data_IF_081876061360
#
_entry.id   IF_081876061360
#
_cell.length_a   1.000
_cell.length_b   1.000
_cell.length_c   1.000
_cell.angle_alpha   90.00
_cell.angle_beta   90.00
_cell.angle_gamma   90.00
#
_symmetry.space_group_name_H-M   'P 1'
#
loop_
_entity.id
_entity.type
_entity.pdbx_description
1 polymer ?
#
# COMPACT_ATOMS: atom_id res chain seq x y z
N UNK A 1 61.49 -34.34 -44.03
CA UNK A 1 60.70 -32.84 -44.12
C UNK A 1 59.10 -33.62 -44.31
N UNK A 2 58.54 -34.31 -45.10
CA UNK A 2 57.10 -34.37 -44.52
C UNK A 2 56.27 -34.64 -43.41
N UNK A 3 57.11 -35.79 -42.67
CA UNK A 3 56.69 -36.01 -41.36
C UNK A 3 56.54 -34.58 -40.35
N UNK A 4 58.21 -33.53 -40.39
CA UNK A 4 57.67 -32.83 -39.99
C UNK A 4 56.64 -31.69 -40.37
N UNK A 5 56.86 -30.92 -41.64
CA UNK A 5 55.48 -30.51 -41.68
C UNK A 5 53.58 -31.13 -41.32
N UNK A 6 53.25 -32.08 -41.06
CA UNK A 6 52.89 -33.03 -40.74
C UNK A 6 52.46 -32.24 -38.99
N UNK A 7 53.18 -32.99 -38.53
CA UNK A 7 53.57 -32.29 -37.14
C UNK A 7 53.05 -31.08 -36.43
N UNK A 8 53.76 -30.44 -37.97
CA UNK A 8 53.84 -28.56 -37.55
C UNK A 8 52.40 -28.42 -37.60
N UNK A 9 51.53 -29.00 -38.32
CA UNK A 9 50.48 -28.85 -39.12
C UNK A 9 49.63 -29.44 -37.74
N UNK A 10 49.49 -30.91 -37.51
CA UNK A 10 49.12 -30.76 -36.43
C UNK A 10 49.07 -30.18 -34.90
N UNK A 11 50.05 -29.76 -34.61
CA UNK A 11 50.15 -28.88 -33.39
C UNK A 11 49.42 -27.63 -33.45
N UNK A 12 49.66 -26.85 -34.55
CA UNK A 12 48.83 -25.45 -35.08
C UNK A 12 47.21 -25.90 -35.01
N UNK A 13 46.77 -26.75 -35.35
CA UNK A 13 45.59 -27.49 -35.37
C UNK A 13 44.90 -27.52 -33.53
N UNK A 14 45.85 -27.95 -33.11
CA UNK A 14 45.68 -28.29 -31.43
C UNK A 14 45.34 -27.42 -30.49
N UNK A 15 46.48 -26.33 -30.96
CA UNK A 15 46.79 -25.29 -30.19
C UNK A 15 45.61 -23.87 -30.65
N UNK A 16 45.17 -24.11 -31.95
CA UNK A 16 43.88 -23.37 -32.53
C UNK A 16 42.55 -23.90 -32.15
N UNK A 17 42.26 -25.35 -31.41
CA UNK A 17 41.02 -25.24 -31.10
C UNK A 17 40.98 -25.35 -29.67
N UNK A 18 42.27 -25.46 -28.69
CA UNK A 18 42.50 -25.69 -27.38
C UNK A 18 42.65 -23.81 -26.67
N UNK A 19 42.91 -23.06 -27.89
CA UNK A 19 43.02 -21.42 -27.70
C UNK A 19 41.57 -21.31 -27.57
N UNK A 20 40.65 -21.48 -28.59
CA UNK A 20 39.43 -21.29 -29.21
C UNK A 20 38.45 -21.78 -27.64
N UNK A 21 38.38 -22.80 -27.53
CA UNK A 21 37.89 -23.47 -25.90
C UNK A 21 37.75 -22.52 -24.80
N UNK A 22 39.26 -22.59 -24.42
CA UNK A 22 39.53 -21.70 -23.15
C UNK A 22 38.98 -20.36 -23.74
N UNK A 23 39.42 -19.82 -24.82
CA UNK A 23 38.53 -18.38 -24.97
C UNK A 23 37.36 -18.27 -24.91
N UNK A 24 36.67 -19.11 -25.17
CA UNK A 24 35.26 -19.06 -25.23
C UNK A 24 34.78 -19.19 -23.61
N UNK A 25 35.06 -20.01 -23.16
CA UNK A 25 34.73 -20.13 -21.43
C UNK A 25 35.52 -18.93 -20.70
N UNK A 26 36.27 -17.70 -21.02
CA UNK A 26 37.13 -16.91 -20.52
C UNK A 26 35.81 -15.48 -20.61
N UNK A 27 35.48 -15.90 -22.21
CA UNK A 27 34.56 -14.31 -22.45
C UNK A 27 32.82 -15.17 -21.91
N UNK A 28 33.11 -16.38 -21.54
CA UNK A 28 31.61 -16.37 -20.53
C UNK A 28 31.51 -16.31 -19.09
N UNK A 29 32.79 -15.97 -18.70
CA UNK A 29 32.99 -15.64 -17.37
C UNK A 29 32.91 -14.57 -17.05
N UNK A 30 33.42 -13.30 -17.91
CA UNK A 30 33.36 -12.26 -18.12
C UNK A 30 32.18 -11.56 -18.08
N UNK A 31 30.89 -12.25 -19.42
CA UNK A 31 29.66 -12.02 -19.73
C UNK A 31 29.13 -12.02 -18.33
N UNK A 32 29.10 -12.97 -17.41
CA UNK A 32 28.86 -13.95 -16.10
C UNK A 32 29.33 -12.76 -14.99
N UNK A 33 30.31 -12.27 -14.96
CA UNK A 33 30.43 -11.32 -14.04
C UNK A 33 29.73 -9.58 -13.85
N UNK A 34 29.75 -9.00 -15.40
CA UNK A 34 29.01 -8.15 -16.28
C UNK A 34 27.85 -8.13 -15.66
N UNK A 35 26.89 -9.57 -15.91
CA UNK A 35 25.64 -9.22 -15.58
C UNK A 35 25.30 -9.11 -13.94
N UNK A 36 26.18 -9.84 -13.33
CA UNK A 36 26.39 -9.93 -11.73
C UNK A 36 26.80 -7.91 -11.38
N UNK A 37 27.49 -7.68 -12.13
CA UNK A 37 27.96 -6.07 -11.71
C UNK A 37 27.17 -5.22 -12.07
N UNK A 38 26.26 -5.50 -13.26
CA UNK A 38 24.62 -4.80 -13.34
C UNK A 38 23.11 -5.19 -12.66
N UNK A 39 23.49 -5.88 -11.60
CA UNK A 39 22.76 -6.60 -10.38
C UNK A 39 21.39 -7.53 -10.89
N UNK A 40 22.24 -8.58 -12.24
CA UNK A 40 20.91 -9.77 -12.34
C UNK A 40 21.84 -10.54 -11.50
N UNK A 41 20.98 -10.44 -10.27
CA UNK A 41 21.52 -12.09 -9.08
C UNK A 41 21.10 -13.05 -9.05
N UNK A 42 19.57 -13.23 -10.41
CA UNK A 42 18.28 -14.13 -10.15
C UNK A 42 18.94 -15.55 -10.72
N UNK A 43 20.26 -15.12 -11.48
CA UNK A 43 20.68 -16.75 -12.12
C UNK A 43 22.39 -16.47 -11.96
N UNK A 44 22.47 -17.49 -10.49
CA UNK A 44 23.90 -18.02 -10.73
C UNK A 44 24.34 -18.64 -11.25
N UNK A 45 25.79 -18.37 -12.13
CA UNK A 45 26.49 -19.20 -12.28
C UNK A 45 26.64 -20.77 -11.76
N UNK A 46 26.79 -21.55 -12.59
CA UNK A 46 27.21 -23.50 -12.32
C UNK A 46 27.78 -24.06 -13.04
N UNK A 47 28.74 -24.53 -13.09
CA UNK A 47 29.41 -25.62 -14.00
C UNK A 47 29.84 -26.99 -13.02
N UNK A 48 29.88 -27.87 -13.74
CA UNK A 48 30.59 -29.48 -13.49
C UNK A 48 31.50 -29.37 -13.71
N UNK A 49 32.61 -28.63 -14.46
CA UNK A 49 34.04 -28.50 -15.13
C UNK A 49 34.95 -28.53 -13.15
N UNK A 50 35.22 -29.18 -13.37
CA UNK A 50 36.83 -29.73 -12.67
C UNK A 50 37.46 -28.78 -12.47
N UNK A 51 38.00 -27.83 -13.58
CA UNK A 51 39.63 -27.68 -13.55
C UNK A 51 39.55 -26.00 -13.20
N UNK A 52 40.46 -25.28 -13.52
CA UNK A 52 40.55 -23.99 -12.54
C UNK A 52 39.49 -22.93 -12.75
N UNK A 53 39.00 -22.75 -13.97
CA UNK A 53 38.14 -21.93 -15.32
C UNK A 53 36.80 -22.13 -14.23
N UNK A 54 36.34 -23.66 -14.01
CA UNK A 54 35.17 -24.07 -13.45
C UNK A 54 35.17 -23.90 -12.20
N UNK A 55 36.43 -23.60 -10.69
CA UNK A 55 36.24 -23.52 -9.85
C UNK A 55 35.89 -21.81 -9.78
N UNK A 56 36.71 -21.30 -10.68
CA UNK A 56 36.26 -19.99 -10.44
C UNK A 56 34.63 -19.61 -10.61
N UNK A 57 34.37 -20.01 -11.92
CA UNK A 57 33.01 -20.03 -12.16
C UNK A 57 31.85 -20.16 -10.81
N UNK A 58 32.08 -21.68 -10.60
CA UNK A 58 31.52 -21.81 -9.26
C UNK A 58 31.63 -21.20 -7.85
N UNK A 59 33.02 -20.82 -8.07
CA UNK A 59 32.79 -19.62 -6.58
C UNK A 59 32.24 -18.23 -6.88
N UNK A 60 32.03 -17.79 -8.45
CA UNK A 60 31.49 -16.34 -8.75
C UNK A 60 30.19 -16.50 -8.53
N UNK A 61 29.52 -18.15 -8.93
CA UNK A 61 28.11 -18.37 -8.57
C UNK A 61 27.97 -18.16 -6.83
N UNK A 62 28.33 -19.08 -6.26
CA UNK A 62 28.43 -19.14 -4.84
C UNK A 62 28.64 -17.36 -4.25
N UNK A 63 29.05 -16.77 -4.78
CA UNK A 63 29.27 -15.02 -4.31
C UNK A 63 28.19 -14.63 -5.19
N UNK A 64 27.05 -14.61 -6.00
CA UNK A 64 26.29 -14.09 -6.64
C UNK A 64 25.05 -14.98 -5.40
N UNK A 65 24.94 -15.44 -5.13
CA UNK A 65 23.84 -16.55 -4.12
C UNK A 65 23.87 -15.73 -2.53
N UNK A 66 25.44 -15.39 -2.41
CA UNK A 66 25.70 -14.76 -0.90
C UNK A 66 25.36 -13.47 -0.93
N UNK A 67 25.81 -12.47 -2.20
CA UNK A 67 25.10 -11.27 -2.33
C UNK A 67 23.65 -10.67 -2.42
N UNK A 68 22.80 -11.81 -3.12
CA UNK A 68 21.49 -11.51 -3.17
C UNK A 68 20.59 -11.81 -1.77
N UNK A 69 21.29 -12.72 -1.31
CA UNK A 69 21.15 -12.93 0.35
C UNK A 69 21.28 -12.11 1.43
N UNK A 70 22.51 -11.35 1.18
CA UNK A 70 22.98 -10.17 1.99
C UNK A 70 21.81 -8.82 1.35
N UNK A 71 21.54 -8.78 0.27
CA UNK A 71 20.89 -8.01 0.22
C UNK A 71 19.27 -7.52 0.65
N UNK A 72 18.36 -9.32 0.49
CA UNK A 72 17.56 -9.27 0.84
C UNK A 72 17.15 -9.23 2.28
N UNK A 73 18.18 -9.78 3.22
CA UNK A 73 18.43 -9.31 4.25
C UNK A 73 18.43 -8.03 4.28
N UNK A 74 19.64 -6.85 4.31
CA UNK A 74 19.25 -5.57 4.12
C UNK A 74 18.00 -4.89 4.32
N UNK A 75 17.31 -5.27 3.54
CA UNK A 75 16.44 -4.40 2.66
C UNK A 75 14.89 -5.11 3.67
N UNK A 76 15.11 -6.25 4.43
CA UNK A 76 14.15 -6.58 5.25
C UNK A 76 13.99 -6.27 6.70
N UNK A 77 15.59 -5.88 6.97
CA UNK A 77 15.98 -5.20 8.23
C UNK A 77 15.51 -3.36 7.88
N UNK A 78 15.99 -2.77 6.90
CA UNK A 78 15.41 -1.33 6.81
C UNK A 78 13.71 -1.25 6.61
N UNK A 79 13.14 -2.41 6.52
CA UNK A 79 11.47 -2.18 6.30
C UNK A 79 11.19 -2.58 7.81
N UNK A 80 11.59 -3.21 8.71
CA UNK A 80 11.53 -3.83 10.01
C UNK A 80 11.95 -2.18 10.84
N UNK A 81 13.08 -1.65 10.44
CA UNK A 81 13.43 -0.34 10.99
C UNK A 81 12.22 0.83 10.88
N UNK A 82 11.77 0.79 9.84
CA UNK A 82 10.99 1.50 9.71
C UNK A 82 9.75 1.49 9.89
N UNK A 83 9.34 0.48 10.43
CA UNK A 83 7.76 0.12 11.13
C UNK A 83 7.97 0.30 12.37
N UNK A 84 9.04 0.10 12.82
CA UNK A 84 9.59 0.06 14.34
C UNK A 84 9.51 1.79 14.38
N UNK A 85 10.44 2.67 13.66
CA UNK A 85 9.97 3.89 13.77
C UNK A 85 8.94 4.98 13.85
N UNK A 86 7.82 4.32 12.86
CA UNK A 86 6.11 4.46 12.93
C UNK A 86 5.85 4.09 13.96
N UNK A 87 6.32 2.38 14.48
CA UNK A 87 5.15 2.40 15.94
C UNK A 87 5.73 3.29 17.05
N UNK A 88 7.24 3.41 17.03
CA UNK A 88 7.23 4.62 18.31
C UNK A 88 6.98 6.01 18.15
N UNK A 89 6.85 6.67 16.69
CA UNK A 89 5.81 7.70 16.51
C UNK A 89 4.30 7.36 17.01
N UNK A 90 3.93 6.82 16.16
CA UNK A 90 2.56 6.68 16.81
C UNK A 90 2.35 6.34 18.81
N UNK A 91 2.95 5.89 19.28
CA UNK A 91 3.46 5.44 20.38
C UNK A 91 3.98 6.69 21.37
N UNK A 92 4.35 7.93 20.71
CA UNK A 92 4.67 9.47 21.02
C UNK A 92 3.07 10.09 21.38
N UNK A 93 1.83 9.96 20.93
CA UNK A 93 0.74 10.16 21.49
C UNK A 93 0.32 9.37 22.35
N UNK A 94 0.53 9.53 23.03
CA UNK A 94 -0.30 8.60 24.56
C UNK A 94 -1.93 8.58 24.06
N UNK A 95 -2.44 7.60 23.42
CA UNK A 95 -3.90 7.32 23.35
C UNK A 95 -4.66 7.28 24.33
N UNK A 96 -3.81 6.94 25.53
CA UNK A 96 -4.64 7.13 26.94
C UNK A 96 -4.72 8.40 27.71
N UNK A 97 -3.81 9.40 27.77
CA UNK A 97 -3.88 11.03 27.39
C UNK A 97 -4.83 11.84 26.99
N UNK A 98 -5.08 10.94 25.83
CA UNK A 98 -6.20 12.00 24.38
C UNK A 98 -7.40 11.48 25.21
N UNK A 99 -7.81 10.20 25.32
CA UNK A 99 -8.49 9.61 26.04
C UNK A 99 -9.33 10.75 27.42
N UNK A 100 -7.77 10.49 28.20
CA UNK A 100 -8.13 11.10 29.44
C UNK A 100 -8.77 12.65 29.48
N UNK A 101 -7.98 13.42 28.58
CA UNK A 101 -8.38 14.87 28.38
C UNK A 101 -9.61 14.92 27.63
N UNK A 102 -10.30 13.79 26.78
CA UNK A 102 -11.50 13.94 26.45
C UNK A 102 -12.64 13.66 27.01
N UNK A 103 -12.31 12.50 27.53
CA UNK A 103 -13.30 12.48 29.24
C UNK A 103 -13.74 13.39 30.10
N UNK A 104 -12.35 14.10 30.31
CA UNK A 104 -12.42 15.21 31.04
C UNK A 104 -12.93 16.44 30.46
N UNK A 105 -12.94 17.04 29.65
CA UNK A 105 -14.23 17.67 28.82
C UNK A 105 -15.42 17.50 28.38
N UNK A 106 -15.80 16.27 28.68
CA UNK A 106 -17.13 15.73 28.14
C UNK A 106 -17.78 15.91 29.97
N UNK A 107 -17.18 15.31 30.71
CA UNK A 107 -17.44 15.73 32.06
C UNK A 107 -17.93 17.10 32.30
N UNK A 108 -17.00 18.10 31.97
CA UNK A 108 -17.33 19.02 32.25
C UNK A 108 -18.36 19.84 31.50
N UNK A 109 -18.25 19.75 30.69
CA UNK A 109 -19.70 19.71 29.23
C UNK A 109 -21.27 19.26 30.18
N UNK A 110 -21.37 17.86 30.50
CA UNK A 110 -21.92 17.67 31.41
C UNK A 110 -22.52 18.40 32.03
N UNK A 111 -21.66 18.69 33.57
CA UNK A 111 -21.82 19.53 34.65
C UNK A 111 -21.92 20.88 34.38
N UNK A 112 -21.78 21.67 33.21
CA UNK A 112 -22.50 22.50 32.82
C UNK A 112 -23.92 22.93 31.89
N UNK A 113 -24.34 21.38 31.32
CA UNK A 113 -25.61 21.58 30.81
C UNK A 113 -25.15 21.86 29.36
N UNK A 114 -23.88 21.69 29.09
CA UNK A 114 -24.19 21.39 27.70
C UNK A 114 -23.59 20.56 26.63
N UNK A 115 -24.81 20.22 26.62
CA UNK A 115 -24.84 18.86 25.63
C UNK A 115 -23.99 18.44 24.11
N UNK A 116 -23.69 19.75 23.77
CA UNK A 116 -23.43 19.76 22.47
C UNK A 116 -22.01 19.01 22.53
N UNK A 117 -21.40 20.00 23.21
CA UNK A 117 -19.67 19.64 23.63
C UNK A 117 -19.60 18.45 24.40
N UNK A 118 -20.48 18.24 25.06
CA UNK A 118 -20.56 16.54 25.37
C UNK A 118 -20.70 15.47 24.00
N UNK A 119 -21.19 16.18 23.66
CA UNK A 119 -21.34 15.11 22.16
C UNK A 119 -20.69 14.95 21.42
N UNK A 120 -20.00 16.11 20.75
CA UNK A 120 -18.86 16.03 19.90
C UNK A 120 -17.50 15.90 20.85
N UNK A 121 -17.94 16.06 21.72
CA UNK A 121 -15.93 15.63 22.79
C UNK A 121 -16.44 13.80 22.75
N UNK A 122 -17.84 13.29 23.07
CA UNK A 122 -17.63 11.45 23.53
C UNK A 122 -17.76 11.28 22.00
N UNK A 123 -17.85 11.54 20.31
CA UNK A 123 -17.60 11.57 19.35
C UNK A 123 -16.58 11.60 18.94
N UNK A 124 -15.39 12.77 19.16
CA UNK A 124 -14.12 12.52 19.40
C UNK A 124 -13.40 11.69 20.26
N UNK A 125 -13.72 11.29 21.46
CA UNK A 125 -12.93 9.98 22.08
C UNK A 125 -13.09 8.84 21.14
N UNK A 126 -14.51 8.53 20.42
CA UNK A 126 -14.92 7.17 19.86
C UNK A 126 -14.01 7.32 18.67
N UNK A 127 -14.02 8.03 17.76
CA UNK A 127 -13.09 8.44 16.23
C UNK A 127 -12.00 8.28 16.77
N UNK A 128 -11.00 8.69 17.79
CA UNK A 128 -9.86 8.42 18.05
C UNK A 128 -9.20 6.77 18.26
N UNK A 129 -10.23 6.50 19.54
CA UNK A 129 -10.14 4.96 19.73
C UNK A 129 -9.77 3.69 19.12
N UNK A 130 -11.29 3.88 17.62
CA UNK A 130 -11.39 3.41 16.19
C UNK A 130 -9.68 3.46 15.55
N UNK A 131 -9.45 5.02 15.46
CA UNK A 131 -8.61 5.36 14.54
C UNK A 131 -7.05 5.11 14.97
N UNK A 132 -7.05 5.25 16.42
CA UNK A 132 -5.52 4.56 17.00
C UNK A 132 -5.48 3.32 17.41
N UNK A 133 -6.87 2.25 17.14
CA UNK A 133 -6.80 0.69 16.80
C UNK A 133 -5.60 -0.09 17.82
N UNK A 134 -5.41 0.83 18.93
CA UNK A 134 -4.16 0.13 19.44
C UNK A 134 -2.46 0.08 18.81
N UNK A 135 -2.75 0.68 17.66
CA UNK A 135 -1.35 0.88 16.97
C UNK A 135 -1.39 -0.48 16.11
N UNK A 136 -2.51 -1.21 15.77
CA UNK A 136 -2.70 -2.21 14.77
C UNK A 136 -2.94 -1.64 13.77
N UNK A 137 -2.44 -2.73 12.43
CA UNK A 137 -2.64 -2.07 10.87
C UNK A 137 -4.13 -2.92 10.84
N UNK A 138 -4.94 -3.95 11.06
CA UNK A 138 -5.38 -4.61 10.59
C UNK A 138 -6.66 -4.27 11.87
N UNK A 139 -7.69 -4.26 11.27
CA UNK A 139 -9.28 -3.82 12.28
C UNK A 139 -10.51 -4.96 11.25
N UNK A 140 -11.27 -4.81 12.04
CA UNK A 140 -12.56 -5.46 11.59
C UNK A 140 -13.41 -4.42 10.73
N UNK A 141 -14.29 -4.65 9.57
CA UNK A 141 -15.39 -4.27 8.85
C UNK A 141 -15.70 -3.25 9.66
N UNK A 142 -16.06 -3.84 10.93
CA UNK A 142 -17.44 -3.09 12.08
C UNK A 142 -16.66 -2.07 12.81
N UNK A 143 -15.37 -1.74 12.92
CA UNK A 143 -14.62 -1.46 13.75
C UNK A 143 -14.36 0.26 12.51
N UNK A 144 -14.07 0.00 11.40
CA UNK A 144 -13.99 1.08 10.25
C UNK A 144 -15.05 1.43 10.03
N UNK A 145 -15.97 0.76 10.05
CA UNK A 145 -17.50 1.54 9.85
C UNK A 145 -18.01 2.38 11.08
N UNK A 146 -17.55 1.91 12.27
CA UNK A 146 -17.20 2.50 13.43
C UNK A 146 -16.65 3.78 13.42
N UNK A 147 -15.51 4.01 13.00
CA UNK A 147 -14.56 4.86 12.74
C UNK A 147 -15.36 6.19 11.91
N UNK A 148 -15.63 5.75 10.54
CA UNK A 148 -16.44 6.31 9.75
C UNK A 148 -18.04 7.08 10.35
N UNK A 149 -18.56 6.53 11.06
CA UNK A 149 -19.82 7.20 11.57
C UNK A 149 -19.66 7.97 12.64
N UNK A 150 -18.36 7.90 13.25
CA UNK A 150 -18.48 8.54 14.35
C UNK A 150 -17.29 10.07 13.76
N UNK A 151 -17.33 10.03 12.33
CA UNK A 151 -16.26 11.15 11.44
C UNK A 151 -17.50 11.80 11.08
N UNK A 152 -18.65 11.09 10.83
CA UNK A 152 -19.35 11.72 9.82
C UNK A 152 -20.34 12.33 10.64
N UNK A 153 -20.70 12.01 11.91
CA UNK A 153 -21.43 12.98 12.54
C UNK A 153 -20.71 13.72 13.74
N UNK A 154 -19.22 13.85 13.58
CA UNK A 154 -18.65 14.68 14.15
C UNK A 154 -19.00 16.11 12.63
N UNK A 155 -18.47 15.70 11.28
CA UNK A 155 -19.09 16.97 10.63
C UNK A 155 -20.36 17.29 10.71
N UNK A 156 -21.76 16.48 10.77
CA UNK A 156 -22.68 16.76 11.35
C UNK A 156 -22.93 17.93 11.81
N UNK A 157 -22.04 17.98 13.39
CA UNK A 157 -22.44 18.27 14.32
C UNK A 157 -21.63 20.29 13.92
N UNK A 158 -20.74 19.84 13.18
CA UNK A 158 -19.98 20.83 12.80
C UNK A 158 -19.86 21.79 11.46
N UNK A 159 -21.02 21.11 10.67
CA UNK A 159 -20.90 21.93 9.34
C UNK A 159 -22.88 22.60 9.79
N UNK A 160 -22.38 24.05 9.29
CA UNK A 160 -23.51 24.74 9.47
C UNK A 160 -24.96 24.42 8.00
N UNK A 161 -24.37 23.65 7.42
CA UNK A 161 -25.44 23.20 6.06
C UNK A 161 -25.55 21.41 6.45
N UNK A 162 -27.18 21.40 6.79
CA UNK A 162 -27.31 19.94 7.14
C UNK A 162 -27.30 19.10 5.80
N UNK A 163 -26.71 17.96 5.76
CA UNK A 163 -26.59 16.84 4.80
C UNK A 163 -27.41 15.54 5.11
N UNK A 164 -27.46 14.65 4.54
CA UNK A 164 -28.08 13.48 4.73
C UNK A 164 -27.10 12.38 4.46
N UNK A 165 -27.09 11.03 5.75
CA UNK A 165 -26.40 10.07 5.17
C UNK A 165 -27.19 8.97 5.47
N UNK A 166 -26.75 8.01 3.84
CA UNK A 166 -27.33 6.59 4.01
C UNK A 166 -26.56 5.44 4.43
N UNK A 167 -27.13 4.68 5.40
CA UNK A 167 -25.90 3.19 5.19
C UNK A 167 -26.76 2.25 4.31
N UNK A 168 -26.11 1.49 3.49
CA UNK A 168 -26.68 0.45 3.07
C UNK A 168 -25.40 -0.77 3.22
N UNK A 169 -25.82 -1.10 4.56
CA UNK A 169 -23.94 -2.58 4.78
C UNK A 169 -25.34 -3.88 4.84
N UNK A 170 -24.51 -4.78 4.76
CA UNK A 170 -24.34 -6.07 4.53
C UNK A 170 -23.90 -6.47 6.05
N UNK A 171 -24.29 -7.08 6.74
CA UNK A 171 -24.36 -7.38 8.21
C UNK A 171 -23.22 -8.88 7.61
N UNK A 172 -23.22 -10.13 7.28
CA UNK A 172 -22.48 -10.94 7.04
C UNK A 172 -20.96 -10.92 6.61
N UNK A 173 -20.79 -9.60 6.54
CA UNK A 173 -19.30 -9.03 6.72
C UNK A 173 -18.12 -8.69 7.47
N UNK A 174 -19.29 -8.26 8.78
CA UNK A 174 -18.51 -7.36 10.06
C UNK A 174 -17.83 -7.71 10.54
N UNK A 175 -17.24 -8.98 10.67
CA UNK A 175 -16.59 -9.56 11.35
C UNK A 175 -14.85 -10.07 10.55
N UNK A 176 -14.85 -9.76 9.20
CA UNK A 176 -14.07 -10.20 8.47
C UNK A 176 -12.98 -8.59 8.61
N UNK A 177 -11.64 -9.06 8.10
CA UNK A 177 -10.14 -8.41 8.72
C UNK A 177 -10.12 -7.43 7.49
N UNK A 178 -9.45 -5.73 7.77
CA UNK A 178 -9.46 -5.04 6.47
C UNK A 178 -8.05 -4.52 7.35
N UNK A 179 -7.22 -3.77 6.03
CA UNK A 179 -6.33 -2.66 6.52
C UNK A 179 -7.10 -1.82 7.46
N UNK A 180 -6.76 -1.21 8.16
CA UNK A 180 -7.03 0.62 9.32
C UNK A 180 -7.31 1.73 8.19
N UNK A 181 -7.80 2.44 8.35
CA UNK A 181 -8.09 3.73 7.53
C UNK A 181 -8.09 3.53 6.31
N UNK A 182 -8.60 2.56 5.62
CA UNK A 182 -9.13 2.42 4.28
C UNK A 182 -10.56 3.04 3.63
N UNK A 183 -11.41 3.13 4.21
CA UNK A 183 -12.48 3.67 3.90
C UNK A 183 -12.26 5.39 4.28
N UNK A 184 -11.79 5.80 5.23
CA UNK A 184 -11.70 6.83 5.98
C UNK A 184 -11.77 8.47 5.26
N UNK A 185 -10.00 7.89 3.91
CA UNK A 185 -10.31 8.95 2.94
C UNK A 185 -11.14 9.17 2.15
N UNK A 186 -11.85 8.12 2.04
CA UNK A 186 -13.30 8.51 1.00
C UNK A 186 -14.31 8.81 1.48
N UNK A 187 -14.69 9.34 2.66
CA UNK A 187 -15.44 9.78 3.22
C UNK A 187 -15.11 11.14 3.26
N UNK A 188 -13.41 11.54 3.68
CA UNK A 188 -13.43 12.88 3.80
C UNK A 188 -13.17 13.41 2.28
N UNK A 189 -12.47 12.55 1.52
CA UNK A 189 -13.23 12.92 0.21
C UNK A 189 -14.53 13.73 -0.39
N UNK A 190 -15.60 12.53 -0.11
CA UNK A 190 -16.72 12.84 -0.31
C UNK A 190 -17.34 14.17 0.22
N UNK A 191 -17.15 14.65 1.49
CA UNK A 191 -17.28 15.62 2.13
C UNK A 191 -16.21 16.53 1.58
N UNK A 192 -15.34 17.07 1.28
CA UNK A 192 -14.10 18.00 1.53
C UNK A 192 -14.41 18.58 0.08
N UNK A 193 -14.79 17.12 -0.99
CA UNK A 193 -15.06 17.71 -2.69
C UNK A 193 -16.14 17.76 -2.89
N UNK A 194 -17.85 16.71 -2.24
CA UNK A 194 -18.72 16.44 -2.18
C UNK A 194 -19.69 17.82 -1.76
N UNK A 195 -19.78 17.50 -0.71
CA UNK A 195 -20.77 18.26 0.28
C UNK A 195 -19.95 20.04 1.03
N UNK A 196 -18.96 19.97 0.90
CA UNK A 196 -18.35 21.43 0.68
C UNK A 196 -18.07 22.28 0.05
N UNK A 197 -18.47 21.91 -1.81
CA UNK A 197 -19.00 22.45 -3.12
C UNK A 197 -20.12 22.68 -3.17
N UNK A 198 -21.04 22.40 -2.83
CA UNK A 198 -22.47 22.14 -3.70
C UNK A 198 -23.39 23.75 -3.80
N UNK A 199 -23.58 23.93 -4.37
CA UNK A 199 -24.34 25.49 -4.50
C UNK A 199 -26.11 25.15 -3.71
N UNK A 200 -26.79 24.21 -3.71
CA UNK A 200 -27.51 24.00 -3.05
C UNK A 200 -27.30 23.53 -1.69
N UNK A 201 -27.79 24.62 -0.84
CA UNK A 201 -27.74 23.84 0.75
C UNK A 201 -28.84 23.05 0.84
N UNK A 202 -28.39 22.41 1.97
CA UNK A 202 -29.58 21.23 2.34
C UNK A 202 -30.08 19.95 1.18
N UNK A 203 -29.30 20.14 0.61
CA UNK A 203 -29.47 18.81 -0.72
C UNK A 203 -28.20 17.92 -0.67
N UNK A 204 -26.89 18.38 -0.16
CA UNK A 204 -25.83 17.31 0.10
C UNK A 204 -26.52 15.44 1.02
N UNK A 205 -25.95 14.53 -0.35
CA UNK A 205 -26.12 13.22 -0.20
C UNK A 205 -24.79 12.52 0.14
N UNK A 206 -24.55 11.46 1.13
CA UNK A 206 -23.41 10.60 1.39
C UNK A 206 -23.92 9.23 1.12
N UNK A 207 -23.72 8.16 0.57
CA UNK A 207 -24.24 6.72 0.70
C UNK A 207 -23.08 5.68 1.01
N UNK A 208 -22.85 5.59 2.11
CA UNK A 208 -21.93 4.72 2.34
C UNK A 208 -22.50 2.91 2.19
N UNK A 209 -22.29 2.30 1.27
CA UNK A 209 -22.40 0.76 1.26
C UNK A 209 -21.15 -0.32 1.29
N UNK A 210 -21.53 -1.30 2.18
CA UNK A 210 -20.81 -2.26 2.09
C UNK A 210 -21.25 -3.18 1.71
N UNK A 211 -20.52 -4.61 0.87
CA UNK A 211 -21.15 -5.86 0.52
C UNK A 211 -20.12 -6.68 -0.04
N UNK A 212 -20.32 -7.66 1.19
CA UNK A 212 -19.50 -9.02 0.86
C UNK A 212 -20.04 -9.65 0.43
N UNK A 213 -19.35 -10.34 -0.87
CA UNK A 213 -19.51 -11.14 -1.75
C UNK A 213 -18.27 -12.52 -1.63
N UNK A 214 -18.74 -13.89 -2.18
CA UNK A 214 -17.61 -14.88 -2.13
C UNK A 214 -16.56 -14.57 -1.76
N UNK A 215 -15.37 -14.04 -2.63
CA UNK A 215 -13.93 -13.48 -2.59
C UNK A 215 -13.55 -12.16 -2.63
N UNK A 216 -14.59 -11.23 -2.04
CA UNK A 216 -14.65 -9.69 -1.81
C UNK A 216 -15.24 -8.85 -1.03
N UNK A 217 -14.72 -8.46 -0.18
CA UNK A 217 -14.89 -7.35 0.19
C UNK A 217 -15.54 -5.72 -0.70
N UNK A 218 -16.45 -5.36 -1.08
CA UNK A 218 -16.69 -4.13 -1.60
C UNK A 218 -17.46 -2.77 -0.82
N UNK A 219 -16.96 -2.21 -0.66
CA UNK A 219 -16.86 -0.59 -0.23
C UNK A 219 -17.16 0.15 -1.37
N UNK A 220 -18.56 0.92 -1.50
CA UNK A 220 -18.64 2.05 -2.23
C UNK A 220 -19.06 3.41 -1.05
N UNK A 221 -18.51 4.31 -1.65
CA UNK A 221 -19.07 5.97 -0.97
C UNK A 221 -19.26 6.80 -2.11
N UNK A 222 -20.42 7.29 -1.92
CA UNK A 222 -21.13 8.19 -3.10
C UNK A 222 -21.70 9.50 -3.00
N UNK A 223 -20.95 10.43 -3.41
CA UNK A 223 -21.56 11.66 -2.82
C UNK A 223 -22.21 12.66 -4.18
N UNK A 224 -23.38 13.26 -3.98
CA UNK A 224 -24.18 14.08 -4.65
C UNK A 224 -23.55 15.04 -5.55
N UNK A 225 -22.41 15.87 -4.69
CA UNK A 225 -21.69 16.95 -4.83
C UNK A 225 -21.14 17.18 -6.42
N UNK A 226 -20.49 18.44 -6.67
CA UNK A 226 -19.79 18.23 -7.84
C UNK A 226 -18.88 17.08 -8.77
N UNK A 227 -19.78 16.93 -10.08
CA UNK A 227 -19.13 15.88 -10.52
C UNK A 227 -17.54 15.78 -10.69
N UNK A 228 -17.15 14.83 -10.81
CA UNK A 228 -15.34 14.22 -10.91
C UNK A 228 -15.08 14.77 -12.42
N UNK A 229 -13.84 15.31 -12.48
CA UNK A 229 -13.97 15.19 -14.21
C UNK A 229 -12.86 13.85 -14.67
N UNK A 230 -13.06 13.35 -15.70
CA UNK A 230 -12.34 12.06 -15.64
C UNK A 230 -10.98 12.24 -16.01
N UNK A 231 -10.41 13.56 -16.35
CA UNK A 231 -9.19 13.84 -16.33
C UNK A 231 -8.72 13.53 -15.29
N UNK A 232 -8.94 14.39 -14.34
CA UNK A 232 -8.72 14.77 -12.60
C UNK A 232 -8.56 13.28 -11.89
N UNK A 233 -9.61 12.24 -12.44
CA UNK A 233 -9.71 10.75 -11.32
C UNK A 233 -8.23 10.20 -12.37
N UNK A 234 -7.76 10.35 -13.40
CA UNK A 234 -6.71 9.53 -13.71
C UNK A 234 -5.40 10.23 -13.08
N UNK A 235 -5.44 11.81 -13.11
CA UNK A 235 -4.27 12.24 -11.86
C UNK A 235 -4.56 12.16 -10.60
N UNK A 236 -6.14 11.86 -10.19
CA UNK A 236 -5.92 11.48 -8.20
C UNK A 236 -5.28 10.19 -8.39
N UNK A 237 -5.29 8.63 -9.57
CA UNK A 237 -5.36 7.46 -9.09
C UNK A 237 -3.67 7.48 -9.67
N UNK A 238 -2.77 8.27 -10.29
CA UNK A 238 -1.13 8.26 -11.17
C UNK A 238 0.09 9.38 -10.90
N UNK A 239 -1.14 10.23 -10.20
CA UNK A 239 0.31 10.96 -9.49
C UNK A 239 0.68 11.28 -8.20
N UNK A 240 1.78 11.18 -7.97
CA UNK A 240 2.48 11.63 -6.78
C UNK A 240 2.18 13.01 -6.68
N UNK A 241 1.24 13.56 -5.79
CA UNK A 241 1.75 14.94 -4.68
C UNK A 241 0.46 15.58 -4.48
N UNK A 242 -0.84 15.61 -5.03
CA UNK A 242 -2.14 16.53 -4.35
C UNK A 242 -3.26 15.62 -4.23
N UNK A 243 -3.29 13.78 -3.61
CA UNK A 243 -3.89 13.29 -3.45
C UNK A 243 -3.80 12.50 -2.57
N UNK A 244 -3.36 12.64 -1.38
CA UNK A 244 -2.51 11.74 -0.55
C UNK A 244 -3.32 11.02 0.22
N UNK A 245 -4.88 11.03 0.59
CA UNK A 245 -5.71 10.07 1.09
C UNK A 245 -6.00 9.00 -0.27
N UNK A 246 -6.32 9.39 -1.45
CA UNK A 246 -6.55 8.21 -2.63
C UNK A 246 -5.47 7.33 -2.96
N UNK A 247 -4.30 8.29 -3.03
CA UNK A 247 -2.90 7.47 -3.44
C UNK A 247 -2.53 6.50 -1.76
N UNK A 248 -2.83 6.64 -0.76
CA UNK A 248 -2.63 6.11 0.11
C UNK A 248 -3.35 4.78 0.39
N UNK A 249 -4.51 5.12 -0.29
CA UNK A 249 -5.36 3.79 -0.21
C UNK A 249 -4.76 2.77 -1.24
N UNK A 250 -4.66 3.08 -2.50
CA UNK A 250 -4.22 2.59 -3.55
C UNK A 250 -2.95 1.92 -3.48
N UNK A 251 -1.95 2.30 -2.49
CA UNK A 251 -0.48 1.56 -1.70
C UNK A 251 -0.85 0.53 -1.07
N UNK A 252 -1.63 1.01 0.02
CA UNK A 252 -2.34 0.01 0.79
C UNK A 252 -2.94 -1.25 0.28
N UNK A 253 -3.73 -1.15 -0.69
CA UNK A 253 -4.67 -2.05 -0.99
C UNK A 253 -3.32 -3.06 -2.08
N UNK A 254 -2.40 -2.36 -2.58
CA UNK A 254 -1.41 -3.20 -3.07
C UNK A 254 -0.83 -4.02 -2.64
N UNK A 255 0.25 -3.16 -1.10
CA UNK A 255 0.78 -3.25 -0.19
C UNK A 255 -0.23 -4.98 0.18
N UNK A 256 -1.21 -5.21 0.98
CA UNK A 256 -1.75 -6.40 1.22
C UNK A 256 -2.85 -6.72 0.62
N UNK A 257 -3.14 -6.99 -0.43
CA UNK A 257 -3.91 -7.37 -1.40
C UNK A 257 -3.07 -8.10 -2.50
N UNK A 258 -2.03 -7.51 -3.13
CA UNK A 258 -1.27 -7.19 -4.34
C UNK A 258 -2.44 -6.77 -5.44
N UNK A 259 -2.15 -7.71 -6.39
CA UNK A 259 -3.00 -7.32 -7.71
C UNK A 259 -4.45 -7.87 -7.67
N UNK A 260 -5.26 -8.26 -6.21
CA UNK A 260 -6.23 -8.78 -6.08
C UNK A 260 -7.07 -7.67 -5.58
N UNK A 261 -6.39 -6.37 -4.85
CA UNK A 261 -7.21 -5.09 -4.20
C UNK A 261 -7.22 -4.52 -5.83
N UNK A 262 -8.11 -3.62 -5.46
CA UNK A 262 -8.75 -2.35 -6.81
C UNK A 262 -9.40 -1.83 -6.04
N UNK A 263 -9.01 0.25 -6.64
CA UNK A 263 -9.95 1.45 -5.99
C UNK A 263 -10.37 1.87 -7.32
N UNK A 264 -11.58 1.55 -7.75
CA UNK A 264 -12.48 2.21 -8.73
C UNK A 264 -13.01 3.94 -8.55
N UNK A 265 -13.24 4.87 -9.38
CA UNK A 265 -14.15 6.04 -9.25
C UNK A 265 -14.66 6.02 -10.58
N UNK A 266 -16.07 6.33 -10.46
CA UNK A 266 -17.23 6.33 -11.32
C UNK A 266 -18.23 7.18 -11.01
N UNK A 267 -18.74 7.97 -12.19
CA UNK A 267 -19.87 8.78 -12.03
C UNK A 267 -20.76 7.82 -12.50
N UNK A 268 -22.37 7.81 -11.77
CA UNK A 268 -23.37 7.28 -11.91
C UNK A 268 -24.40 7.96 -12.61
N UNK A 269 -25.05 6.99 -13.46
CA UNK A 269 -26.09 7.53 -14.21
C UNK A 269 -27.15 8.67 -13.19
N UNK A 270 -27.30 8.33 -11.84
CA UNK A 270 -27.90 8.97 -10.96
C UNK A 270 -27.03 10.72 -10.94
N UNK A 271 -26.17 10.76 -11.46
CA UNK A 271 -25.23 12.31 -11.25
C UNK A 271 -24.41 11.53 -9.63
N UNK A 272 -24.29 10.81 -8.87
CA UNK A 272 -22.95 10.86 -7.84
C UNK A 272 -21.89 10.72 -8.48
N UNK A 273 -20.70 10.77 -7.48
CA UNK A 273 -19.40 10.44 -7.78
C UNK A 273 -19.06 9.40 -6.69
N UNK A 274 -18.38 7.99 -7.57
CA UNK A 274 -18.82 6.80 -6.22
C UNK A 274 -17.04 6.63 -6.52
N UNK A 275 -16.63 6.29 -5.38
CA UNK A 275 -15.41 5.65 -5.10
C UNK A 275 -15.64 4.07 -4.35
N UNK A 276 -14.99 3.11 -5.21
CA UNK A 276 -15.68 1.91 -4.56
C UNK A 276 -14.04 1.43 -4.50
N UNK A 277 -14.15 0.63 -3.57
CA UNK A 277 -12.41 -0.12 -2.77
C UNK A 277 -13.52 -1.86 -2.98
N UNK A 278 -12.49 -2.67 -3.84
CA UNK A 278 -12.46 -4.11 -3.51
C UNK A 278 -11.35 -4.76 -3.22
#
# INVERSE_FOLDING_TARGET
>A
IIVVLICVGLTLVVIGVLSRVIGQRILQLRDQAERIANGDLQNPCHTTDTDEVGMVTNSLGRMTVQLDSMINEVYKMEIEKKESELRALQAQMNPHFLYNCLSGIKWKALRKGDDDISDITGLLAKFYRTALNNGQQITTVSSELENIRAYIEIQKKMHEEPFEVEYRIDESGLECCMPNFLLQPLVENAMKHGIDYMEEPDTGKIIVEFCRKPEQLVFSIYNNGPLIELEMVEKLLNEQGKGYGIHNIKERLELYYGALGSLEVKVTDAKYTCFTVK
#
